data_IF_869876343474
#
_entry.id   IF_869876343474
#
_cell.length_a   1.000
_cell.length_b   1.000
_cell.length_c   1.000
_cell.angle_alpha   90.00
_cell.angle_beta   90.00
_cell.angle_gamma   90.00
#
_symmetry.space_group_name_H-M   'P 1'
#
loop_
_entity.id
_entity.type
_entity.pdbx_description
1 polymer ?
#
# COMPACT_ATOMS: atom_id res chain seq x y z
N UNK A 1 -16.81 33.76 27.05
CA UNK A 1 -16.59 32.28 26.39
C UNK A 1 -16.17 31.43 26.59
N UNK A 2 -16.97 30.51 27.50
CA UNK A 2 -16.30 29.45 27.73
C UNK A 2 -16.26 28.27 26.83
N UNK A 3 -15.66 27.94 25.37
CA UNK A 3 -15.34 27.42 24.43
C UNK A 3 -15.03 25.49 24.95
N UNK A 4 -14.40 25.97 26.39
CA UNK A 4 -13.62 24.06 26.10
C UNK A 4 -13.91 23.98 27.37
N UNK A 5 -15.66 23.70 27.68
CA UNK A 5 -16.08 22.71 29.00
C UNK A 5 -15.16 21.17 28.96
N UNK A 6 -14.13 21.38 29.45
CA UNK A 6 -13.41 20.22 30.22
C UNK A 6 -14.09 19.09 30.58
N UNK A 7 -14.81 18.62 29.91
CA UNK A 7 -15.92 16.85 30.87
C UNK A 7 -14.22 16.32 30.68
N UNK A 8 -13.87 15.88 31.55
CA UNK A 8 -12.93 15.18 32.58
C UNK A 8 -13.74 14.12 31.99
N UNK A 9 -12.64 12.81 31.08
CA UNK A 9 -13.57 11.81 30.91
C UNK A 9 -13.52 11.07 32.20
N UNK A 10 -15.13 10.78 32.66
CA UNK A 10 -15.05 9.52 34.03
C UNK A 10 -13.97 9.28 34.05
N UNK A 11 -13.19 8.54 34.99
CA UNK A 11 -12.41 7.97 35.28
C UNK A 11 -12.83 6.41 35.13
N UNK A 12 -14.03 5.92 33.77
CA UNK A 12 -13.88 4.56 33.66
C UNK A 12 -12.97 3.83 34.20
N UNK A 13 -13.08 2.88 34.98
CA UNK A 13 -12.12 2.02 35.85
C UNK A 13 -11.68 1.11 33.98
N UNK A 14 -10.36 1.26 34.35
CA UNK A 14 -10.00 0.83 32.47
C UNK A 14 -9.96 -1.11 33.03
N UNK A 15 -11.01 -1.79 32.49
CA UNK A 15 -11.27 -2.79 32.49
C UNK A 15 -10.44 -3.61 31.07
N UNK A 16 -9.26 -4.12 31.92
CA UNK A 16 -8.74 -4.94 30.30
C UNK A 16 -9.39 -5.84 29.71
N UNK A 17 -10.82 -6.29 30.19
CA UNK A 17 -11.55 -6.86 29.10
C UNK A 17 -12.12 -6.05 27.64
N UNK A 18 -11.71 -4.19 27.88
CA UNK A 18 -12.15 -3.47 26.92
C UNK A 18 -10.80 -3.48 25.93
N UNK A 19 -9.69 -4.53 25.92
CA UNK A 19 -8.86 -4.41 24.89
C UNK A 19 -8.96 -5.65 24.03
N UNK A 20 -9.05 -4.76 22.45
CA UNK A 20 -9.25 -6.25 21.41
C UNK A 20 -8.35 -6.87 21.50
N UNK A 21 -9.14 -8.01 21.44
CA UNK A 21 -8.52 -9.36 21.88
C UNK A 21 -8.31 -10.08 20.11
N UNK A 22 -8.98 -9.67 19.25
CA UNK A 22 -9.03 -9.90 17.95
C UNK A 22 -9.03 -8.64 16.93
N UNK A 23 -7.59 -9.12 16.07
CA UNK A 23 -7.51 -8.07 14.56
C UNK A 23 -8.88 -6.93 14.51
N UNK A 24 -9.84 -8.03 14.11
CA UNK A 24 -11.26 -6.86 13.62
C UNK A 24 -11.54 -5.67 14.86
N UNK A 25 -11.25 -6.29 15.61
CA UNK A 25 -11.78 -5.14 17.09
C UNK A 25 -10.43 -4.69 16.81
N UNK A 26 -9.54 -4.35 16.74
CA UNK A 26 -8.02 -3.58 16.72
C UNK A 26 -8.38 -2.54 15.68
N UNK A 27 -8.84 -3.45 14.51
CA UNK A 27 -9.00 -2.29 13.47
C UNK A 27 -10.15 -1.26 13.71
N UNK A 28 -10.91 -2.01 14.51
CA UNK A 28 -12.13 -1.06 14.44
C UNK A 28 -11.74 0.04 15.90
N UNK A 29 -10.82 -0.12 16.32
CA UNK A 29 -10.76 1.02 17.66
C UNK A 29 -9.30 1.69 16.82
N UNK A 30 -8.54 1.50 16.29
CA UNK A 30 -7.97 2.21 15.69
C UNK A 30 -8.60 3.16 15.06
N UNK A 31 -9.17 2.56 13.93
CA UNK A 31 -10.48 3.71 13.39
C UNK A 31 -11.24 4.61 14.05
N UNK A 32 -11.60 4.31 15.03
CA UNK A 32 -12.22 5.38 16.03
C UNK A 32 -11.29 6.10 17.13
N UNK A 33 -10.42 5.51 17.37
CA UNK A 33 -9.59 5.91 18.47
C UNK A 33 -8.48 6.78 17.65
N UNK A 34 -8.09 6.55 17.06
CA UNK A 34 -6.63 6.82 16.15
C UNK A 34 -6.87 7.78 14.20
N UNK A 35 -7.98 8.03 14.05
CA UNK A 35 -8.45 8.30 12.72
C UNK A 35 -7.27 9.71 12.55
N UNK A 36 -7.09 9.93 13.22
CA UNK A 36 -5.88 11.17 12.40
C UNK A 36 -4.44 10.72 12.42
N UNK A 37 -4.17 10.22 13.07
CA UNK A 37 -3.34 9.70 12.37
C UNK A 37 -3.48 8.40 11.42
N UNK A 38 -4.52 8.52 10.68
CA UNK A 38 -4.67 7.74 9.85
C UNK A 38 -4.84 8.91 8.45
N UNK A 39 -5.34 9.76 8.49
CA UNK A 39 -5.28 10.95 7.92
C UNK A 39 -4.03 11.44 7.83
N UNK A 40 -3.16 11.93 8.58
CA UNK A 40 -1.69 12.09 8.67
C UNK A 40 -0.76 11.46 7.64
N UNK A 41 -0.78 9.79 7.99
CA UNK A 41 -0.86 8.96 6.53
C UNK A 41 -0.92 9.28 5.31
N UNK A 42 -2.22 9.50 4.97
CA UNK A 42 -2.45 10.17 3.95
C UNK A 42 -2.11 11.50 3.14
N UNK A 43 -2.19 12.43 4.41
CA UNK A 43 -1.41 13.68 3.75
C UNK A 43 -0.17 13.57 3.15
N UNK A 44 1.13 12.55 4.20
CA UNK A 44 2.27 12.20 3.63
C UNK A 44 2.25 11.32 2.62
N UNK A 45 1.52 10.46 2.35
CA UNK A 45 1.32 9.69 1.52
C UNK A 45 0.94 10.51 0.07
N UNK A 46 -0.01 11.96 -0.27
CA UNK A 46 -0.26 12.32 -1.07
C UNK A 46 1.11 13.67 -1.36
N UNK A 47 1.49 13.70 -0.45
CA UNK A 47 3.08 14.17 -0.95
C UNK A 47 3.98 13.93 -1.89
N UNK A 48 3.78 12.72 -1.40
CA UNK A 48 4.54 11.72 -1.95
C UNK A 48 4.29 11.07 -3.32
N UNK A 49 3.34 11.04 -3.79
CA UNK A 49 2.32 10.84 -5.31
C UNK A 49 2.56 11.98 -5.54
N UNK A 50 2.65 13.33 -5.36
CA UNK A 50 2.55 14.54 -5.91
C UNK A 50 3.62 14.23 -7.45
N UNK A 51 4.56 13.65 -7.52
CA UNK A 51 5.68 13.87 -8.80
C UNK A 51 4.93 12.77 -9.57
N UNK A 52 3.88 11.49 -9.25
CA UNK A 52 3.25 10.61 -10.26
C UNK A 52 1.79 11.13 -10.85
N UNK A 53 1.42 12.18 -10.34
CA UNK A 53 0.05 13.37 -10.45
C UNK A 53 0.95 14.52 -11.28
N UNK A 54 2.13 14.95 -11.11
CA UNK A 54 2.71 15.86 -11.94
C UNK A 54 3.39 14.78 -13.58
N UNK A 55 3.22 13.59 -13.41
CA UNK A 55 4.02 12.64 -14.59
C UNK A 55 2.60 12.88 -15.32
N UNK A 56 0.89 12.26 -15.02
CA UNK A 56 0.13 11.91 -15.62
C UNK A 56 -0.39 13.25 -15.98
N UNK A 57 -0.42 14.96 -15.38
CA UNK A 57 -1.11 15.68 -15.66
C UNK A 57 -0.10 15.95 -16.95
N UNK A 58 1.25 15.75 -16.39
CA UNK A 58 1.96 16.49 -17.93
C UNK A 58 1.63 15.43 -19.61
N UNK A 59 1.25 14.09 -19.02
CA UNK A 59 1.09 13.00 -20.17
C UNK A 59 -0.42 13.84 -20.82
N UNK A 60 -1.29 13.73 -19.73
CA UNK A 60 -2.61 14.34 -20.39
C UNK A 60 -2.69 15.61 -21.32
N UNK A 61 -1.95 16.28 -20.94
CA UNK A 61 -1.71 17.57 -21.51
C UNK A 61 -0.92 17.50 -22.56
N UNK A 62 0.02 16.66 -23.12
CA UNK A 62 1.07 16.44 -24.51
C UNK A 62 -0.29 15.63 -24.92
N UNK A 63 -0.89 14.64 -24.59
CA UNK A 63 -1.31 13.81 -25.35
C UNK A 63 -2.60 14.65 -26.39
N UNK A 64 -3.21 15.48 -25.67
CA UNK A 64 -4.58 16.53 -26.27
C UNK A 64 -3.64 17.41 -27.02
N UNK A 65 -2.23 18.19 -26.92
CA UNK A 65 -1.81 18.62 -28.21
C UNK A 65 -1.40 17.80 -29.08
N UNK A 66 -0.69 17.19 -28.59
CA UNK A 66 -0.44 15.95 -30.30
C UNK A 66 -1.87 15.66 -30.97
N UNK A 67 -3.06 15.00 -30.20
CA UNK A 67 -4.34 14.72 -31.05
C UNK A 67 -4.90 16.31 -31.69
N UNK A 68 -4.64 17.89 -31.64
CA UNK A 68 -4.48 18.42 -32.23
C UNK A 68 -3.75 18.88 -33.69
N UNK A 69 -2.27 18.45 -33.46
CA UNK A 69 -1.48 18.74 -34.31
C UNK A 69 -1.43 17.47 -35.40
N UNK A 70 -1.84 16.20 -35.11
CA UNK A 70 -1.00 14.96 -36.06
C UNK A 70 -2.02 14.57 -36.18
N UNK A 71 -2.48 14.01 -37.60
CA UNK A 71 -3.47 12.84 -38.05
C UNK A 71 -3.16 11.46 -38.64
N UNK A 72 -4.36 10.58 -38.74
CA UNK A 72 -3.46 9.29 -39.00
C UNK A 72 -2.53 8.67 -38.80
N UNK A 73 -1.87 7.99 -39.25
CA UNK A 73 -0.55 7.02 -39.04
C UNK A 73 0.32 7.93 -37.59
N UNK A 74 0.88 9.30 -38.59
CA UNK A 74 1.76 9.96 -37.76
C UNK A 74 0.86 10.46 -35.95
N UNK A 75 0.22 10.60 -36.03
CA UNK A 75 -1.12 10.47 -34.87
C UNK A 75 -0.91 9.61 -33.93
N UNK A 76 -0.99 8.23 -34.10
CA UNK A 76 -0.72 7.11 -33.56
C UNK A 76 0.61 6.76 -33.10
N UNK A 77 1.55 7.30 -34.33
CA UNK A 77 2.75 6.93 -33.40
C UNK A 77 3.66 7.87 -32.84
N UNK A 78 2.79 9.27 -32.49
CA UNK A 78 3.08 10.17 -31.68
C UNK A 78 2.77 9.99 -30.31
N UNK A 79 1.37 9.03 -30.24
CA UNK A 79 0.79 8.65 -28.68
C UNK A 79 1.72 7.24 -28.48
N UNK A 80 2.21 6.36 -29.43
CA UNK A 80 2.63 5.56 -28.71
C UNK A 80 4.28 5.91 -28.09
N UNK A 81 5.26 6.92 -28.91
CA UNK A 81 5.83 7.59 -28.24
C UNK A 81 5.65 8.22 -27.61
N UNK A 82 4.74 8.93 -27.27
CA UNK A 82 4.48 9.70 -26.14
C UNK A 82 4.16 8.88 -24.60
N UNK A 83 3.49 7.71 -24.84
CA UNK A 83 2.94 6.84 -24.40
C UNK A 83 4.52 6.07 -23.04
N UNK A 84 5.24 5.25 -24.46
CA UNK A 84 6.30 5.28 -23.87
C UNK A 84 7.85 6.10 -23.03
N UNK A 85 7.69 6.97 -23.37
CA UNK A 85 8.61 8.56 -23.02
C UNK A 85 7.29 8.23 -21.03
N UNK A 86 6.99 8.57 -21.26
CA UNK A 86 5.65 8.99 -19.72
C UNK A 86 6.29 7.21 -18.97
N UNK A 87 6.09 6.12 -19.74
CA UNK A 87 6.24 4.96 -18.89
C UNK A 87 7.65 5.11 -18.38
N UNK A 88 8.80 5.74 -18.46
CA UNK A 88 10.30 5.67 -18.07
C UNK A 88 10.34 6.64 -17.05
N UNK A 89 9.57 8.11 -17.23
CA UNK A 89 9.61 8.92 -16.35
C UNK A 89 8.98 8.95 -15.59
N UNK A 90 7.61 7.26 -15.34
CA UNK A 90 7.07 7.46 -14.27
C UNK A 90 7.95 6.24 -13.31
N UNK A 91 8.92 6.14 -13.66
CA UNK A 91 9.66 5.13 -12.94
C UNK A 91 10.53 5.89 -11.26
N UNK A 92 10.96 6.71 -11.73
CA UNK A 92 11.67 7.60 -10.53
C UNK A 92 10.14 8.11 -9.71
N UNK A 93 9.19 8.49 -10.08
CA UNK A 93 7.80 9.25 -9.49
C UNK A 93 7.84 7.57 -8.77
N UNK A 94 7.47 6.85 -8.66
CA UNK A 94 7.14 5.51 -8.17
C UNK A 94 8.35 5.13 -6.98
N UNK A 95 9.29 5.63 -7.31
CA UNK A 95 9.81 5.03 -6.40
C UNK A 95 10.02 5.95 -5.22
N UNK A 96 10.01 7.34 -5.55
CA UNK A 96 9.35 8.19 -4.76
C UNK A 96 8.31 8.35 -4.06
N UNK A 97 7.12 7.52 -4.27
CA UNK A 97 5.93 7.09 -3.74
C UNK A 97 6.77 6.08 -2.58
N UNK A 98 7.24 5.27 -3.47
CA UNK A 98 7.79 3.88 -2.63
C UNK A 98 8.20 3.87 -0.91
N UNK A 99 9.08 5.40 -1.13
CA UNK A 99 9.43 5.83 -0.01
C UNK A 99 8.72 6.43 1.40
N UNK A 100 7.14 7.03 0.28
CA UNK A 100 6.29 7.42 0.90
C UNK A 100 5.60 6.29 1.99
N UNK A 101 5.31 5.28 1.24
CA UNK A 101 4.95 3.94 1.69
C UNK A 101 5.19 3.56 2.70
N UNK A 102 6.76 3.64 2.61
CA UNK A 102 7.95 2.71 3.52
C UNK A 102 7.53 3.33 5.00
N UNK A 103 7.64 4.85 5.24
CA UNK A 103 7.23 5.18 6.19
C UNK A 103 6.20 5.49 7.28
N UNK A 104 4.34 5.33 5.47
CA UNK A 104 3.40 4.88 6.31
C UNK A 104 3.09 3.57 6.79
N UNK A 105 3.76 2.62 6.25
CA UNK A 105 3.88 1.23 6.75
C UNK A 105 4.46 1.13 8.15
N UNK A 106 5.57 1.96 8.46
CA UNK A 106 5.65 2.25 9.85
C UNK A 106 5.19 2.39 10.84
N UNK A 107 4.31 3.53 10.44
CA UNK A 107 3.63 3.97 11.61
C UNK A 107 2.59 3.25 11.66
N UNK A 108 1.74 2.52 10.44
CA UNK A 108 0.63 1.21 10.99
C UNK A 108 1.23 0.46 11.77
N UNK A 109 2.25 -0.21 11.09
CA UNK A 109 3.19 -1.36 11.97
C UNK A 109 2.77 -0.57 13.73
N UNK A 110 3.22 0.55 14.19
CA UNK A 110 3.46 0.81 15.60
C UNK A 110 1.76 0.46 15.73
N UNK A 111 1.13 1.95 15.03
CA UNK A 111 -0.44 1.31 15.32
C UNK A 111 -1.36 0.02 15.82
N UNK A 112 -1.24 -0.52 14.55
CA UNK A 112 -1.11 -2.39 14.95
C UNK A 112 -0.66 -3.30 16.51
N UNK A 113 0.69 -2.72 16.98
CA UNK A 113 1.13 -3.30 18.10
C UNK A 113 1.25 -2.60 19.00
N UNK A 114 0.51 -1.63 18.90
CA UNK A 114 -0.27 -0.75 20.54
C UNK A 114 1.53 0.16 20.74
N UNK A 115 1.98 0.37 20.46
CA UNK A 115 3.22 1.11 20.13
C UNK A 115 3.45 2.54 20.47
N UNK A 116 3.62 3.55 21.31
CA UNK A 116 3.93 4.67 21.44
C UNK A 116 4.15 5.39 19.67
N UNK A 117 3.27 6.62 19.65
CA UNK A 117 3.73 6.63 17.96
C UNK A 117 4.03 8.39 17.92
N UNK A 118 5.04 8.28 17.44
CA UNK A 118 5.57 10.00 17.30
C UNK A 118 5.53 10.17 15.55
N UNK A 119 4.58 10.59 15.14
CA UNK A 119 4.00 10.63 13.69
C UNK A 119 5.34 10.64 12.79
N UNK A 120 5.76 12.29 13.11
CA UNK A 120 7.07 12.48 12.22
C UNK A 120 7.94 11.79 12.37
N UNK A 121 8.43 11.24 13.75
CA UNK A 121 10.11 10.36 13.87
C UNK A 121 9.43 8.95 12.82
N UNK A 122 8.54 8.53 13.38
CA UNK A 122 8.54 7.38 12.85
C UNK A 122 8.28 7.24 11.45
N UNK A 123 7.61 7.93 10.42
CA UNK A 123 7.82 8.33 9.31
C UNK A 123 9.33 8.35 8.59
N UNK A 124 9.85 9.48 9.13
CA UNK A 124 10.99 9.03 8.78
C UNK A 124 12.31 8.27 9.56
N UNK A 125 11.99 7.50 10.28
CA UNK A 125 12.41 6.13 10.68
C UNK A 125 12.35 4.96 10.10
N UNK A 126 10.97 4.97 9.45
CA UNK A 126 10.30 3.74 8.44
C UNK A 126 10.88 3.83 7.05
N UNK A 127 10.91 5.21 6.51
CA UNK A 127 12.15 5.15 5.52
C UNK A 127 13.42 4.86 5.44
N UNK A 128 13.92 5.37 6.72
CA UNK A 128 15.36 5.21 6.83
C UNK A 128 15.83 3.75 7.23
N UNK A 129 14.98 3.27 7.42
CA UNK A 129 15.00 1.81 7.81
C UNK A 129 15.07 0.68 6.57
N UNK A 130 13.93 1.29 5.66
CA UNK A 130 13.25 0.62 4.52
C UNK A 130 13.89 0.80 3.69
N UNK A 131 14.10 2.16 2.84
CA UNK A 131 14.51 2.88 1.64
C UNK A 131 14.84 1.49 0.42
N UNK A 132 16.06 1.06 1.11
CA UNK A 132 16.52 0.10 0.11
C UNK A 132 15.78 -1.20 -0.47
N UNK A 133 14.95 -1.67 0.17
CA UNK A 133 13.96 -2.77 -0.17
C UNK A 133 12.91 -1.92 -0.83
N UNK A 134 11.83 -0.86 -0.99
CA UNK A 134 10.93 -0.30 -1.38
C UNK A 134 11.83 0.30 -2.84
N UNK A 135 12.82 1.13 -3.04
CA UNK A 135 13.40 1.45 -3.79
C UNK A 135 14.08 0.54 -4.72
N UNK A 136 14.27 -0.96 -4.58
CA UNK A 136 14.47 -1.46 -5.70
C UNK A 136 13.62 -2.30 -6.06
N UNK A 137 12.45 -2.90 -5.27
CA UNK A 137 10.89 -3.58 -5.88
C UNK A 137 10.19 -2.32 -6.23
N UNK A 138 9.97 -1.24 -5.97
CA UNK A 138 9.27 -0.41 -7.36
C UNK A 138 10.53 0.41 -8.47
N UNK A 139 11.96 0.69 -8.35
CA UNK A 139 12.67 0.35 -9.36
C UNK A 139 11.61 -0.95 -10.51
N UNK A 140 12.09 -2.16 -10.48
CA UNK A 140 11.23 -3.14 -10.75
C UNK A 140 10.23 -3.46 -11.15
N UNK A 141 8.84 -2.82 -10.56
CA UNK A 141 8.18 -2.79 -10.86
C UNK A 141 7.64 -1.53 -11.89
N UNK A 142 8.47 -0.18 -11.62
CA UNK A 142 8.44 0.68 -12.49
C UNK A 142 9.12 0.03 -14.00
N UNK A 143 10.12 -1.16 -14.18
CA UNK A 143 10.25 -1.52 -15.42
C UNK A 143 9.34 -2.50 -15.88
N UNK A 144 8.56 -3.77 -15.35
CA UNK A 144 7.36 -4.03 -15.55
C UNK A 144 6.40 -3.09 -16.07
N UNK A 145 5.72 -2.27 -15.50
CA UNK A 145 4.67 -1.14 -16.43
C UNK A 145 5.47 -1.04 -17.43
N UNK A 146 6.44 -0.19 -17.66
CA UNK A 146 7.50 0.26 -19.18
C UNK A 146 7.25 -0.93 -20.03
N UNK A 147 7.41 -2.36 -19.65
CA UNK A 147 7.54 -3.04 -20.81
C UNK A 147 5.70 -3.68 -21.19
N UNK A 148 5.24 -3.60 -20.07
CA UNK A 148 3.96 -3.84 -20.67
C UNK A 148 3.79 -3.00 -21.42
N UNK A 149 3.67 -1.59 -21.40
CA UNK A 149 3.50 -0.60 -22.35
C UNK A 149 4.04 -0.39 -23.37
N UNK A 150 5.02 -1.01 -23.57
CA UNK A 150 5.50 -1.36 -24.57
C UNK A 150 5.22 -2.61 -25.88
N UNK A 151 4.57 -3.71 -24.54
CA UNK A 151 4.11 -4.65 -25.48
C UNK A 151 2.69 -4.13 -25.88
N UNK A 152 1.62 -3.52 -25.06
CA UNK A 152 0.32 -3.13 -25.61
C UNK A 152 0.73 -1.99 -26.95
N UNK A 153 1.90 -1.14 -26.87
CA UNK A 153 1.81 -0.31 -27.79
C UNK A 153 2.01 -1.01 -29.11
N UNK A 154 2.78 -1.61 -29.39
CA UNK A 154 3.10 -2.63 -30.22
C UNK A 154 2.51 -4.03 -31.21
N UNK A 155 1.86 -4.28 -30.17
CA UNK A 155 0.88 -5.31 -30.38
C UNK A 155 -0.34 -5.48 -30.80
N UNK A 156 -0.96 -6.27 -31.97
CA UNK A 156 -2.17 -5.95 -32.14
C UNK A 156 -3.18 -6.47 -31.39
N UNK A 157 -4.22 -5.40 -30.95
CA UNK A 157 -5.07 -5.54 -30.09
C UNK A 157 -6.29 -6.83 -30.16
N UNK A 158 -6.35 -7.44 -31.19
CA UNK A 158 -6.95 -8.81 -31.14
C UNK A 158 -6.25 -9.95 -30.77
N UNK A 159 -4.86 -10.20 -30.35
CA UNK A 159 -4.43 -11.02 -29.80
C UNK A 159 -4.04 -11.11 -28.29
N UNK A 160 -4.56 -12.28 -27.75
CA UNK A 160 -4.53 -12.65 -26.48
C UNK A 160 -3.20 -12.27 -25.42
N UNK A 161 -2.16 -12.73 -26.49
CA UNK A 161 -0.87 -12.99 -26.18
C UNK A 161 -0.43 -11.17 -25.81
N UNK A 162 -1.08 -10.06 -26.60
CA UNK A 162 -0.45 -8.89 -25.87
C UNK A 162 -1.17 -8.43 -24.56
N UNK A 163 -2.01 -9.28 -23.99
CA UNK A 163 -2.76 -8.82 -22.92
C UNK A 163 -1.77 -9.90 -21.47
N UNK A 164 -0.84 -10.42 -21.54
CA UNK A 164 -0.35 -11.24 -21.29
C UNK A 164 0.64 -11.11 -19.86
N UNK A 165 1.19 -10.19 -20.34
CA UNK A 165 2.34 -8.74 -19.54
C UNK A 165 0.77 -8.36 -18.23
N UNK A 166 0.20 -7.52 -19.04
CA UNK A 166 -0.49 -7.04 -17.80
C UNK A 166 -1.61 -8.08 -17.24
N UNK A 167 -1.40 -9.33 -17.46
CA UNK A 167 -2.14 -10.32 -16.61
C UNK A 167 -1.22 -10.97 -15.43
N UNK A 168 -0.02 -10.91 -16.24
CA UNK A 168 1.33 -11.36 -14.84
C UNK A 168 1.67 -9.97 -13.97
N UNK A 169 1.45 -9.35 -14.42
CA UNK A 169 1.63 -8.09 -13.75
C UNK A 169 1.00 -7.97 -12.48
N UNK A 170 -0.36 -8.22 -13.04
CA UNK A 170 -1.45 -7.52 -11.92
C UNK A 170 -2.26 -8.55 -10.93
N UNK A 171 -2.20 -10.22 -11.29
CA UNK A 171 -2.13 -11.25 -10.45
C UNK A 171 -1.13 -11.89 -10.12
N UNK A 172 0.25 -11.66 -10.20
CA UNK A 172 1.14 -11.83 -9.79
C UNK A 172 2.21 -11.19 -9.06
N UNK A 173 2.81 -10.27 -10.01
CA UNK A 173 3.90 -9.04 -9.44
C UNK A 173 3.25 -8.07 -8.68
N UNK A 174 2.10 -7.40 -8.85
CA UNK A 174 1.47 -6.56 -8.04
C UNK A 174 1.38 -7.10 -6.51
N UNK A 175 0.50 -8.15 -6.70
CA UNK A 175 0.52 -8.75 -5.22
C UNK A 175 1.46 -9.37 -4.63
N UNK A 176 2.44 -10.00 -4.87
CA UNK A 176 4.00 -10.08 -4.36
C UNK A 176 4.37 -9.02 -3.86
N UNK A 177 4.59 -7.74 -4.86
CA UNK A 177 5.38 -6.52 -4.29
C UNK A 177 4.39 -5.91 -2.91
N UNK A 178 3.23 -6.09 -3.08
CA UNK A 178 2.47 -5.84 -2.09
C UNK A 178 2.60 -6.13 -0.86
N UNK A 179 2.40 -7.88 -0.45
CA UNK A 179 2.67 -7.99 0.63
C UNK A 179 4.42 -8.11 0.60
N UNK A 180 5.80 -8.34 -0.08
CA UNK A 180 6.64 -7.89 0.26
C UNK A 180 6.72 -6.40 1.06
N UNK A 181 5.96 -5.37 0.56
CA UNK A 181 6.01 -3.82 1.43
C UNK A 181 5.85 -4.30 2.94
N UNK A 182 4.74 -5.41 3.26
CA UNK A 182 4.33 -5.02 4.72
C UNK A 182 5.91 -6.33 5.27
N UNK A 183 6.02 -7.46 4.84
CA UNK A 183 7.09 -7.88 4.92
C UNK A 183 8.18 -7.03 5.72
N UNK A 184 8.97 -6.65 4.34
CA UNK A 184 9.53 -5.77 4.69
C UNK A 184 10.21 -4.76 5.48
N UNK A 185 9.14 -4.80 6.40
CA UNK A 185 8.88 -3.15 7.45
C UNK A 185 8.79 -4.06 8.45
N UNK A 186 8.45 -5.47 8.86
CA UNK A 186 8.47 -6.00 10.22
C UNK A 186 9.80 -6.65 10.27
N UNK A 187 10.10 -7.33 9.13
CA UNK A 187 11.53 -8.38 9.17
C UNK A 187 12.63 -8.01 8.57
N UNK A 188 13.95 -7.44 9.73
CA UNK A 188 14.97 -6.75 9.22
C UNK A 188 15.94 -8.18 8.63
N UNK A 189 15.25 -8.58 7.41
CA UNK A 189 16.37 -9.69 6.73
C UNK A 189 16.94 -8.91 5.43
N UNK A 190 17.26 -9.84 4.49
CA UNK A 190 18.19 -9.69 3.21
C UNK A 190 16.88 -9.85 2.08
N UNK A 191 17.18 -8.48 1.30
CA UNK A 191 16.01 -7.97 0.30
C UNK A 191 15.35 -9.09 -0.71
N UNK A 192 16.30 -10.14 -0.65
CA UNK A 192 16.07 -11.43 -1.57
C UNK A 192 15.24 -12.62 -1.13
N UNK A 193 15.51 -12.79 0.22
CA UNK A 193 15.13 -13.12 1.44
C UNK A 193 13.92 -13.07 1.56
N UNK A 194 13.41 -11.86 1.52
CA UNK A 194 12.54 -11.16 2.03
C UNK A 194 10.94 -11.18 0.93
N UNK A 195 12.00 -10.89 -0.32
CA UNK A 195 10.84 -11.07 -1.64
C UNK A 195 11.00 -12.82 -1.56
N UNK A 196 11.61 -13.87 -1.40
CA UNK A 196 11.05 -15.26 -1.23
C UNK A 196 10.06 -15.62 -0.55
N UNK A 197 10.51 -14.96 0.30
CA UNK A 197 9.37 -15.26 2.01
C UNK A 197 7.72 -14.60 0.98
N UNK A 198 8.02 -13.46 0.83
CA UNK A 198 6.46 -12.63 0.59
C UNK A 198 5.82 -13.49 -1.05
N UNK A 199 6.74 -14.45 -1.72
CA UNK A 199 5.80 -14.87 -3.08
C UNK A 199 5.65 -16.54 -2.15
N UNK A 200 5.91 -17.32 -1.24
CA UNK A 200 5.40 -17.96 -0.64
C UNK A 200 4.35 -18.12 0.25
N UNK A 201 4.40 -16.34 1.08
CA UNK A 201 3.00 -15.92 1.42
C UNK A 201 1.94 -15.45 0.50
N UNK A 202 2.33 -15.25 -0.46
CA UNK A 202 1.27 -14.81 -1.29
C UNK A 202 0.52 -16.46 -2.23
N UNK A 203 1.36 -16.92 -2.39
CA UNK A 203 0.76 -18.49 -2.48
C UNK A 203 0.31 -19.01 -1.24
N UNK A 204 -0.18 -18.83 -0.49
CA UNK A 204 -0.72 -19.46 1.13
C UNK A 204 -2.50 -18.52 0.68
N UNK A 205 -1.67 -17.22 0.41
CA UNK A 205 -2.86 -16.05 0.91
C UNK A 205 -3.76 -15.63 -0.52
N UNK A 206 -3.17 -16.27 -1.80
CA UNK A 206 -3.66 -15.88 -3.20
C UNK A 206 -5.20 -15.10 -3.58
N UNK A 207 -6.08 -15.96 -2.98
CA UNK A 207 -7.45 -15.24 -3.55
C UNK A 207 -7.53 -14.36 -2.55
N UNK A 208 -7.54 -14.18 -1.22
CA UNK A 208 -7.62 -12.90 -0.30
C UNK A 208 -6.93 -11.67 -0.74
N UNK A 209 -5.40 -11.79 -1.09
CA UNK A 209 -4.63 -11.02 -1.51
C UNK A 209 -4.44 -10.69 -3.11
N UNK A 210 -5.77 -11.52 -3.79
CA UNK A 210 -5.55 -10.84 -4.86
C UNK A 210 -7.05 -10.28 -4.83
N UNK A 211 -7.90 -10.19 -4.21
CA UNK A 211 -9.28 -9.63 -3.72
C UNK A 211 -8.78 -7.74 -3.30
N UNK A 212 -7.98 -8.00 -2.02
CA UNK A 212 -7.19 -6.41 -2.14
C UNK A 212 -6.91 -6.25 -3.14
N UNK A 213 -5.42 -6.54 -3.57
CA UNK A 213 -5.42 -5.94 -5.01
C UNK A 213 -6.40 -5.22 -5.90
N UNK A 214 -7.21 -6.10 -6.59
CA UNK A 214 -8.67 -5.45 -6.99
C UNK A 214 -9.75 -4.73 -6.17
N UNK A 215 -9.43 -4.38 -5.45
CA UNK A 215 -9.82 -3.31 -4.54
C UNK A 215 -9.08 -2.22 -5.02
N UNK A 216 -7.75 -2.38 -4.72
CA UNK A 216 -6.65 -1.07 -5.12
C UNK A 216 -7.39 -0.68 -6.46
N UNK A 217 -7.46 -1.82 -7.25
CA UNK A 217 -7.28 -1.13 -8.90
C UNK A 217 -8.30 -0.34 -8.85
N UNK A 218 -9.45 -0.90 -8.46
CA UNK A 218 -10.82 -0.53 -8.55
C UNK A 218 -11.18 1.19 -8.33
N UNK A 219 -9.83 1.72 -7.42
CA UNK A 219 -9.42 3.01 -7.64
C UNK A 219 -8.98 3.71 -8.65
N UNK A 220 -8.82 2.89 -9.67
CA UNK A 220 -8.40 3.62 -10.67
C UNK A 220 -9.06 3.78 -12.32
N UNK A 221 -10.56 3.36 -11.74
CA UNK A 221 -11.97 3.65 -12.52
C UNK A 221 -11.73 5.32 -12.40
N UNK A 222 -11.10 6.11 -11.60
CA UNK A 222 -11.35 7.82 -11.29
C UNK A 222 -10.67 8.34 -12.38
N UNK A 223 -9.87 7.81 -13.22
CA UNK A 223 -9.03 8.29 -14.75
C UNK A 223 -10.53 8.47 -15.60
N UNK A 224 -11.74 7.72 -15.38
CA UNK A 224 -12.07 8.07 -16.39
C UNK A 224 -13.40 9.12 -16.56
N UNK A 225 -13.28 9.55 -15.67
CA UNK A 225 -13.82 11.25 -14.74
C UNK A 225 -13.47 12.44 -15.62
N UNK A 226 -13.89 13.03 -16.27
CA UNK A 226 -13.78 13.86 -17.48
C UNK A 226 -13.49 15.17 -16.35
N UNK A 227 -12.45 15.69 -16.51
CA UNK A 227 -11.96 17.02 -15.92
C UNK A 227 -11.07 16.91 -14.60
N UNK A 228 -11.10 18.14 -14.55
CA UNK A 228 -10.01 18.62 -13.52
C UNK A 228 -10.47 18.17 -12.03
N UNK A 229 -11.97 17.75 -12.06
CA UNK A 229 -12.08 16.99 -10.69
C UNK A 229 -11.81 15.49 -10.42
N UNK A 230 -10.84 14.96 -11.33
CA UNK A 230 -10.72 13.44 -11.20
C UNK A 230 -9.48 13.62 -10.03
N UNK A 231 -8.59 14.30 -10.01
CA UNK A 231 -7.93 15.12 -9.19
C UNK A 231 -7.86 15.47 -7.96
N UNK A 232 -8.62 16.22 -7.63
CA UNK A 232 -9.34 16.08 -6.63
C UNK A 232 -9.65 15.00 -5.44
N UNK A 233 -10.37 14.19 -6.91
CA UNK A 233 -10.75 12.83 -6.36
C UNK A 233 -9.81 12.17 -5.90
N UNK A 234 -8.55 11.37 -6.77
CA UNK A 234 -7.57 10.82 -6.08
C UNK A 234 -6.84 11.31 -5.04
N UNK A 235 -6.59 12.82 -5.31
CA UNK A 235 -6.05 13.44 -3.82
C UNK A 235 -7.03 12.67 -2.44
N UNK A 236 -8.38 13.20 -2.37
CA UNK A 236 -8.63 13.09 -1.39
C UNK A 236 -9.11 11.37 -1.10
N UNK A 237 -9.13 10.38 -2.26
CA UNK A 237 -8.50 9.32 -1.92
C UNK A 237 -7.50 8.78 -0.71
N UNK A 238 -6.83 9.34 -1.57
CA UNK A 238 -4.93 9.12 -0.99
C UNK A 238 -4.88 9.45 0.28
N UNK A 239 -6.05 10.85 0.75
CA UNK A 239 -5.86 11.35 2.08
C UNK A 239 -6.64 9.80 3.30
N UNK A 240 -7.68 9.79 2.65
CA UNK A 240 -8.88 9.64 3.52
C UNK A 240 -9.24 7.86 3.22
N UNK A 241 -9.26 6.84 2.05
CA UNK A 241 -9.64 5.72 1.62
C UNK A 241 -8.31 5.08 2.06
N UNK A 242 -6.98 5.15 0.95
CA UNK A 242 -5.88 4.53 1.22
C UNK A 242 -5.14 4.40 2.42
N UNK A 243 -4.98 5.09 3.70
CA UNK A 243 -4.83 4.54 4.66
C UNK A 243 -5.72 3.63 5.44
N UNK A 244 -6.81 3.62 5.46
CA UNK A 244 -7.63 2.65 6.01
C UNK A 244 -7.50 1.72 5.11
N UNK A 245 -7.54 1.38 3.97
CA UNK A 245 -7.25 -0.18 3.16
C UNK A 245 -6.06 -0.50 3.72
N UNK A 246 -4.63 0.45 3.43
CA UNK A 246 -3.55 -0.12 4.01
C UNK A 246 -3.36 -0.87 5.53
N UNK A 247 -4.24 -0.14 6.51
CA UNK A 247 -4.76 -0.80 7.39
C UNK A 247 -5.48 -1.99 7.73
N UNK A 248 -6.39 -2.05 6.81
CA UNK A 248 -7.08 -3.56 6.67
C UNK A 248 -6.44 -4.56 5.89
N UNK A 249 -5.25 -4.40 5.17
CA UNK A 249 -4.59 -5.30 4.13
C UNK A 249 -3.67 -5.66 5.17
N UNK A 250 -2.94 -4.47 6.25
CA UNK A 250 -1.98 -4.87 6.92
C UNK A 250 -2.41 -5.91 8.23
N UNK A 251 -3.46 -5.90 8.79
CA UNK A 251 -4.10 -6.32 9.83
C UNK A 251 -3.74 -7.58 9.08
N UNK A 252 -4.92 -7.89 8.32
CA UNK A 252 -4.52 -9.49 7.68
C UNK A 252 -3.55 -10.31 7.37
N UNK A 253 -2.53 -9.64 6.68
CA UNK A 253 -1.08 -9.92 6.63
C UNK A 253 -0.09 -10.54 7.44
N UNK A 254 -0.36 -9.28 9.09
CA UNK A 254 -0.29 -9.93 10.31
C UNK A 254 -0.67 -11.06 10.88
N UNK A 255 -2.27 -11.41 10.67
CA UNK A 255 -3.09 -12.73 11.12
C UNK A 255 -2.23 -13.82 9.94
N UNK A 256 -1.87 -13.91 8.41
CA UNK A 256 -1.25 -14.86 7.79
C UNK A 256 0.23 -14.90 8.46
N UNK A 257 1.10 -13.97 8.61
CA UNK A 257 2.29 -14.03 8.98
C UNK A 257 2.53 -14.83 10.52
N UNK A 258 1.52 -14.34 11.29
CA UNK A 258 1.35 -15.46 12.70
C UNK A 258 1.14 -16.52 12.32
N UNK A 259 0.39 -17.07 11.72
CA UNK A 259 0.25 -18.26 11.21
C UNK A 259 1.36 -18.91 10.58
N UNK A 260 2.02 -18.12 9.94
CA UNK A 260 2.84 -19.22 8.42
C UNK A 260 4.33 -18.62 9.49
N UNK A 261 4.96 -17.73 10.05
CA UNK A 261 6.04 -17.38 10.06
C UNK A 261 6.86 -17.64 11.76
N UNK A 262 5.54 -16.22 12.49
CA UNK A 262 6.00 -15.74 13.80
C UNK A 262 5.79 -17.14 14.67
N UNK A 263 4.87 -18.02 14.07
CA UNK A 263 4.80 -19.30 15.34
C UNK A 263 5.91 -19.86 15.03
N UNK A 264 7.22 -20.18 14.26
CA UNK A 264 8.36 -20.33 14.11
C UNK A 264 9.19 -20.37 14.35
N UNK A 265 9.50 -18.72 13.65
CA UNK A 265 10.95 -18.04 13.78
C UNK A 265 10.92 -16.91 14.32
N UNK A 266 9.96 -16.33 14.64
CA UNK A 266 9.35 -15.09 15.33
C UNK A 266 8.36 -14.90 16.37
N UNK A 267 8.55 -15.72 17.55
CA UNK A 267 7.79 -16.66 18.98
C UNK A 267 6.72 -14.81 19.28
N UNK A 268 7.74 -14.23 19.72
CA UNK A 268 7.63 -12.74 20.25
C UNK A 268 6.95 -11.71 19.58
N UNK A 269 6.62 -12.21 18.52
CA UNK A 269 5.19 -11.05 17.14
C UNK A 269 4.58 -11.96 17.34
N UNK A 270 4.14 -13.25 17.42
CA UNK A 270 2.90 -13.69 17.77
C UNK A 270 1.76 -12.93 18.70
N UNK A 271 0.77 -12.23 17.72
CA UNK A 271 -0.71 -11.55 18.45
C UNK A 271 -0.26 -10.51 18.93
N UNK A 272 1.01 -10.31 18.57
CA UNK A 272 1.68 -8.62 18.93
C UNK A 272 0.94 -7.96 19.14
N UNK A 273 0.10 -6.75 20.64
CA UNK A 273 -0.43 -5.92 20.18
C UNK A 273 -2.33 -6.30 20.38
N UNK A 274 -2.71 -7.82 20.39
CA UNK A 274 -3.68 -7.77 20.74
C UNK A 274 -3.42 -8.46 22.31
N UNK A 275 -4.74 -8.32 22.96
CA UNK A 275 -4.92 -8.95 24.72
C UNK A 275 -5.38 -10.25 24.46
N UNK A 276 -4.48 -11.06 24.67
CA UNK A 276 -4.06 -12.30 25.50
C UNK A 276 -5.07 -12.50 26.69
N UNK A 277 -6.41 -13.19 26.84
CA UNK A 277 -6.58 -13.77 27.87
C UNK A 277 -6.01 -14.49 28.80
N UNK A 278 -5.40 -14.46 30.33
CA UNK A 278 -4.77 -15.16 31.14
C UNK A 278 -5.22 -16.64 31.14
N UNK A 279 -6.30 -17.15 30.96
CA UNK A 279 -6.68 -18.20 30.71
C UNK A 279 -6.43 -19.21 29.23
N UNK A 280 -6.06 -18.40 28.32
CA UNK A 280 -5.78 -18.50 27.11
C UNK A 280 -3.84 -18.94 26.82
N UNK A 281 -3.62 -18.24 27.62
CA UNK A 281 -1.81 -18.53 27.86
C UNK A 281 -1.67 -19.76 28.63
N UNK A 282 -2.34 -19.83 29.30
CA UNK A 282 -2.32 -21.04 30.50
C UNK A 282 -2.76 -22.63 29.33
N UNK A 283 -3.03 -22.50 28.77
CA UNK A 283 -3.75 -23.46 27.41
C UNK A 283 -2.64 -24.00 26.21
N UNK A 284 -2.08 -22.75 25.84
CA UNK A 284 -0.93 -22.37 25.07
C UNK A 284 0.03 -22.96 25.76
N UNK A 285 0.59 -23.24 27.02
CA UNK A 285 1.71 -24.01 27.67
C UNK A 285 1.25 -25.26 28.01
N UNK A 286 0.17 -25.86 27.86
CA UNK A 286 0.08 -26.92 28.02
C UNK A 286 -0.20 -27.98 26.51
N UNK A 287 0.06 -27.14 25.53
CA UNK A 287 0.09 -28.32 24.49
C UNK A 287 1.67 -27.98 23.48
N UNK A 288 2.37 -27.36 24.23
CA UNK A 288 3.94 -27.56 24.29
C UNK A 288 4.41 -28.78 24.90
#
# INVERSE_FOLDING_TARGET
MKLFNSNKPSATKFEESNLPSTRKEQFADILKLRYLSLVFIGVMLLIFFLPIMFCILYRDSSQINIIQQFEGEELANQLIFSNLFFSWILIPSIMIFSLGLAGSLKIIRRLIWGEPIFLKEDFLIGIKENWKGFIVVSLFAGILNAINTLVVSYMPSNNFLSYLPLIALLVFFFPVIFVFAFYNVIYSEKIVKNLINSMKLYFRSVFITFLFCQLCYSLFFIKYIPSILKYVLVGLVIIFIVPILLLMFYEYEIHIFDKYINAYQYPQFVKKGLYVKPEDKENEKKEE
#
